data_IF_937817770248
#
_entry.id   IF_937817770248
#
_cell.length_a   1.000
_cell.length_b   1.000
_cell.length_c   1.000
_cell.angle_alpha   90.00
_cell.angle_beta   90.00
_cell.angle_gamma   90.00
#
_symmetry.space_group_name_H-M   'P 1'
#
loop_
_entity.id
_entity.type
_entity.pdbx_description
1 polymer ?
#
# COMPACT_ATOMS: atom_id res chain seq x y z
N UNK A 1 -37.90 -35.17 -13.61
CA UNK A 1 -37.88 -35.86 -13.21
C UNK A 1 -36.60 -36.04 -12.02
N UNK A 2 -36.26 -35.80 -10.51
CA UNK A 2 -35.53 -36.26 -9.54
C UNK A 2 -34.79 -37.64 -9.88
N UNK A 3 -35.68 -38.42 -10.71
CA UNK A 3 -35.23 -39.48 -10.67
C UNK A 3 -34.09 -39.94 -11.53
N UNK A 4 -34.27 -39.66 -12.98
CA UNK A 4 -32.92 -39.32 -14.17
C UNK A 4 -31.29 -38.57 -13.69
N UNK A 5 -30.79 -39.46 -14.18
CA UNK A 5 -28.89 -39.32 -14.38
C UNK A 5 -29.18 -37.79 -14.27
N UNK A 6 -29.75 -37.24 -15.45
CA UNK A 6 -29.29 -35.73 -15.77
C UNK A 6 -30.44 -34.45 -14.56
N UNK A 7 -31.47 -35.39 -14.32
CA UNK A 7 -31.93 -34.37 -13.53
C UNK A 7 -31.23 -34.46 -11.88
N UNK A 8 -30.83 -35.56 -11.66
CA UNK A 8 -29.46 -34.85 -10.73
C UNK A 8 -28.99 -34.40 -10.43
N UNK A 9 -27.60 -34.61 -11.84
CA UNK A 9 -26.94 -33.81 -12.23
C UNK A 9 -27.36 -31.71 -11.76
N UNK A 10 -28.53 -32.36 -13.02
CA UNK A 10 -28.68 -30.73 -12.68
C UNK A 10 -29.29 -29.83 -11.19
N UNK A 11 -30.03 -30.58 -10.38
CA UNK A 11 -30.54 -30.42 -9.08
C UNK A 11 -28.81 -30.17 -8.38
N UNK A 12 -28.08 -30.86 -8.18
CA UNK A 12 -26.76 -31.19 -7.54
C UNK A 12 -26.14 -29.65 -8.26
N UNK A 13 -26.19 -29.46 -9.52
CA UNK A 13 -25.17 -28.17 -10.00
C UNK A 13 -26.29 -26.91 -9.34
N UNK A 14 -27.28 -26.88 -9.27
CA UNK A 14 -27.95 -25.80 -8.88
C UNK A 14 -27.77 -25.79 -7.97
N UNK A 15 -27.50 -26.49 -6.65
CA UNK A 15 -27.31 -26.75 -5.56
C UNK A 15 -25.56 -25.88 -4.62
N UNK A 16 -24.92 -27.01 -5.45
CA UNK A 16 -23.22 -25.86 -5.49
C UNK A 16 -23.05 -24.59 -5.83
N UNK A 17 -23.94 -24.06 -6.88
CA UNK A 17 -23.54 -23.33 -7.22
C UNK A 17 -24.26 -21.84 -6.46
N UNK A 18 -25.89 -22.04 -6.20
CA UNK A 18 -25.73 -21.33 -4.59
C UNK A 18 -24.87 -21.35 -3.20
N UNK A 19 -24.61 -22.03 -3.47
CA UNK A 19 -23.27 -22.05 -2.17
C UNK A 19 -22.05 -21.65 -2.69
N UNK A 20 -21.53 -21.30 -3.82
CA UNK A 20 -20.57 -21.09 -4.13
C UNK A 20 -20.46 -19.47 -4.54
N UNK A 21 -21.78 -18.73 -4.97
CA UNK A 21 -21.55 -17.40 -5.23
C UNK A 21 -21.14 -16.39 -4.22
N UNK A 22 -21.58 -16.78 -2.86
CA UNK A 22 -20.77 -15.73 -1.69
C UNK A 22 -19.70 -16.27 -1.60
N UNK A 23 -18.78 -17.19 -2.21
CA UNK A 23 -17.58 -17.58 -1.69
C UNK A 23 -16.78 -16.91 -2.77
N UNK A 24 -16.96 -16.52 -3.93
CA UNK A 24 -16.68 -16.68 -5.14
C UNK A 24 -16.41 -14.51 -4.66
N UNK A 25 -17.15 -14.24 -4.10
CA UNK A 25 -17.43 -12.70 -3.67
C UNK A 25 -16.16 -12.27 -2.88
N UNK A 26 -16.58 -13.12 -1.64
CA UNK A 26 -15.43 -13.21 -0.30
C UNK A 26 -13.94 -13.57 -0.96
N UNK A 27 -13.50 -14.23 -2.20
CA UNK A 27 -12.59 -14.55 -2.71
C UNK A 27 -12.40 -12.89 -3.51
N UNK A 28 -12.90 -12.59 -3.83
CA UNK A 28 -12.87 -11.49 -5.07
C UNK A 28 -12.62 -10.34 -3.98
N UNK A 29 -13.22 -9.83 -2.69
CA UNK A 29 -12.84 -9.02 -1.96
C UNK A 29 -11.71 -9.07 -1.28
N UNK A 30 -11.19 -10.13 -1.00
CA UNK A 30 -10.36 -10.53 0.15
C UNK A 30 -8.95 -10.57 -0.62
N UNK A 31 -9.28 -10.78 -2.16
CA UNK A 31 -7.85 -10.63 -3.38
C UNK A 31 -7.88 -9.30 -3.20
N UNK A 32 -8.82 -8.36 -2.97
CA UNK A 32 -8.41 -7.10 -3.63
C UNK A 32 -7.69 -6.45 -2.61
N UNK A 33 -8.29 -6.57 -1.49
CA UNK A 33 -7.67 -6.37 -0.26
C UNK A 33 -5.88 -6.69 0.17
N UNK A 34 -5.56 -7.86 -0.29
CA UNK A 34 -4.36 -8.93 -0.45
C UNK A 34 -3.51 -7.93 -1.75
N UNK A 35 -4.15 -7.69 -2.43
CA UNK A 35 -3.14 -6.88 -3.62
C UNK A 35 -2.38 -5.46 -2.99
N UNK A 36 -4.22 -4.88 -2.27
CA UNK A 36 -3.20 -3.40 -1.93
C UNK A 36 -2.22 -3.42 -0.42
N UNK A 37 -2.68 -4.20 0.12
CA UNK A 37 -1.12 -4.22 1.05
C UNK A 37 -0.14 -4.54 0.62
N UNK A 38 0.11 -5.79 -0.54
CA UNK A 38 1.16 -6.19 -1.18
C UNK A 38 1.89 -4.94 -1.92
N UNK A 39 0.68 -4.18 -2.91
CA UNK A 39 1.29 -2.79 -3.23
C UNK A 39 2.23 -2.11 -2.26
N UNK A 40 0.96 -1.48 -0.93
CA UNK A 40 1.77 -0.53 0.38
C UNK A 40 2.67 -1.04 0.72
N UNK A 41 3.51 -2.78 0.92
CA UNK A 41 4.41 -2.73 1.63
C UNK A 41 5.63 -3.06 0.27
N UNK A 42 5.45 -3.00 -1.05
CA UNK A 42 6.58 -2.67 -1.98
C UNK A 42 7.25 -1.87 -1.89
N UNK A 43 5.99 -0.37 -1.66
CA UNK A 43 6.01 0.77 -2.03
C UNK A 43 6.84 1.19 -0.73
N UNK A 44 6.67 0.78 0.28
CA UNK A 44 7.38 1.12 1.39
C UNK A 44 8.57 0.57 1.72
N UNK A 45 9.30 -0.88 1.50
CA UNK A 45 10.24 -0.98 1.28
C UNK A 45 11.43 -0.42 -0.07
N UNK A 46 10.63 0.02 -1.30
CA UNK A 46 11.31 0.82 -2.06
C UNK A 46 11.59 2.38 -1.74
N UNK A 47 10.85 3.00 -0.86
CA UNK A 47 11.03 4.14 -0.53
C UNK A 47 12.59 4.27 0.23
N UNK A 48 12.14 3.14 1.64
CA UNK A 48 13.43 3.62 2.19
C UNK A 48 14.76 2.82 1.92
N UNK A 49 14.60 2.34 0.70
CA UNK A 49 16.22 1.56 0.34
C UNK A 49 16.15 3.22 -0.76
N UNK A 50 15.58 3.80 -0.89
CA UNK A 50 16.24 5.45 -1.84
C UNK A 50 16.42 6.09 -0.66
N UNK A 51 15.84 6.10 0.40
CA UNK A 51 16.27 7.02 1.56
C UNK A 51 17.70 6.85 2.26
N UNK A 52 17.82 5.26 1.99
CA UNK A 52 18.93 4.76 2.51
C UNK A 52 20.31 5.33 1.90
N UNK A 53 19.82 4.95 0.64
CA UNK A 53 20.79 5.29 -0.47
C UNK A 53 21.23 6.90 -0.57
N UNK A 54 20.14 7.67 -0.15
CA UNK A 54 20.06 9.23 -0.22
C UNK A 54 20.88 9.67 0.73
N UNK A 55 20.85 9.13 2.31
CA UNK A 55 21.89 9.23 3.20
C UNK A 55 23.18 8.96 3.11
N UNK A 56 23.13 7.75 2.57
CA UNK A 56 24.66 7.15 2.27
C UNK A 56 25.14 8.14 0.97
N UNK A 57 24.65 8.51 0.79
CA UNK A 57 25.54 9.06 -1.04
C UNK A 57 25.47 10.76 -0.78
N UNK A 58 24.80 11.36 0.66
CA UNK A 58 25.08 12.79 1.25
C UNK A 58 26.06 12.70 2.50
N UNK A 59 26.46 11.68 2.69
CA UNK A 59 27.48 11.36 4.30
C UNK A 59 29.01 11.44 3.96
N UNK A 60 29.53 10.95 2.75
CA UNK A 60 30.31 10.18 1.84
C UNK A 60 31.53 11.24 1.27
N UNK A 61 30.63 12.05 -0.02
CA UNK A 61 31.53 12.78 -0.38
C UNK A 61 31.37 14.17 -0.15
N UNK A 62 30.88 14.17 1.00
CA UNK A 62 31.10 15.87 2.18
C UNK A 62 32.51 15.69 2.80
N UNK A 63 33.23 14.83 3.06
CA UNK A 63 34.49 14.85 3.61
C UNK A 63 35.62 14.90 2.55
N UNK A 64 35.28 15.13 1.07
CA UNK A 64 36.49 15.15 0.28
C UNK A 64 36.17 16.17 -0.86
N UNK A 65 35.16 16.95 -0.98
CA UNK A 65 35.10 17.42 -2.38
C UNK A 65 34.81 19.20 -2.07
N UNK A 66 35.81 19.99 -1.82
CA UNK A 66 36.50 21.54 -2.19
C UNK A 66 36.70 21.27 -4.11
N UNK A 67 36.70 20.59 -4.70
CA UNK A 67 37.14 20.97 -5.90
C UNK A 67 36.43 21.08 -7.17
N UNK A 68 35.03 21.07 -7.45
CA UNK A 68 34.14 20.57 -8.56
C UNK A 68 32.83 21.61 -8.40
N UNK A 69 33.08 23.27 -8.08
CA UNK A 69 31.80 23.86 -8.34
C UNK A 69 31.32 24.23 -9.92
N UNK A 70 32.63 23.77 -10.46
CA UNK A 70 32.02 24.50 -11.89
C UNK A 70 31.52 23.21 -12.69
N UNK A 71 31.62 21.93 -12.34
CA UNK A 71 31.58 20.99 -13.58
C UNK A 71 29.93 20.44 -12.90
N UNK A 72 29.52 20.90 -11.85
CA UNK A 72 28.10 20.28 -11.34
C UNK A 72 26.79 20.61 -11.90
N UNK A 73 27.12 21.52 -12.67
CA UNK A 73 25.88 21.89 -13.74
C UNK A 73 25.31 20.68 -14.67
N UNK A 74 26.19 19.83 -14.93
CA UNK A 74 25.77 18.30 -16.00
C UNK A 74 25.10 17.36 -15.03
N UNK A 75 25.07 17.24 -13.66
CA UNK A 75 24.88 15.98 -13.11
C UNK A 75 23.96 16.61 -12.13
N UNK A 76 23.01 17.22 -12.06
CA UNK A 76 21.66 17.11 -11.46
C UNK A 76 21.00 15.93 -11.00
N UNK A 77 21.86 15.56 -10.09
CA UNK A 77 20.87 14.02 -9.53
C UNK A 77 19.70 14.53 -9.30
N UNK A 78 19.00 15.80 -8.74
CA UNK A 78 17.57 16.76 -8.72
C UNK A 78 17.15 15.86 -10.15
N UNK A 79 17.49 16.38 -11.31
CA UNK A 79 16.74 15.58 -12.76
C UNK A 79 16.41 13.92 -12.77
N UNK A 80 17.21 13.19 -12.11
CA UNK A 80 17.01 11.73 -12.15
C UNK A 80 15.97 11.72 -10.98
N UNK A 81 16.10 12.13 -10.19
CA UNK A 81 15.09 12.14 -8.88
C UNK A 81 13.58 12.63 -9.12
N UNK A 82 13.60 13.94 -9.89
CA UNK A 82 12.19 14.23 -10.27
C UNK A 82 11.49 13.53 -11.52
N UNK A 83 12.02 12.52 -12.01
CA UNK A 83 11.70 11.54 -13.22
C UNK A 83 11.37 10.64 -12.21
N UNK A 84 11.80 10.10 -11.04
CA UNK A 84 11.14 8.85 -10.48
C UNK A 84 9.99 9.33 -9.59
N UNK A 85 9.66 10.69 -9.06
CA UNK A 85 9.10 11.39 -8.81
C UNK A 85 7.32 11.55 -9.30
N UNK A 86 7.50 11.25 -10.75
CA UNK A 86 6.28 11.62 -11.85
C UNK A 86 5.74 10.19 -11.87
N UNK A 87 5.79 9.05 -11.11
CA UNK A 87 5.76 7.64 -11.08
C UNK A 87 4.50 7.21 -9.63
N UNK A 88 4.82 8.48 -8.51
CA UNK A 88 4.25 7.42 -7.11
C UNK A 88 3.22 8.82 -6.73
N UNK A 89 2.00 8.16 -7.31
CA UNK A 89 0.41 9.28 -6.55
C UNK A 89 -0.22 8.47 -5.36
N UNK A 90 1.23 7.77 -4.48
CA UNK A 90 0.42 7.06 -3.76
C UNK A 90 0.84 7.58 -2.28
N UNK A 91 -0.10 7.59 -0.90
CA UNK A 91 0.17 8.05 0.46
C UNK A 91 1.64 8.11 0.60
N UNK A 92 2.48 6.80 0.27
CA UNK A 92 3.53 7.00 0.79
C UNK A 92 4.60 7.93 -0.14
N UNK A 93 4.34 7.66 -1.29
CA UNK A 93 5.29 8.79 -2.25
C UNK A 93 5.54 9.99 -2.01
N UNK A 94 4.54 10.54 -0.93
CA UNK A 94 4.32 11.88 -0.26
C UNK A 94 5.46 11.98 0.49
N UNK A 95 5.83 10.97 1.41
CA UNK A 95 6.54 11.19 2.44
C UNK A 95 8.48 11.02 1.70
N UNK A 96 8.29 10.16 0.65
CA UNK A 96 9.52 10.16 0.02
C UNK A 96 9.59 11.55 -0.55
N UNK A 97 9.13 11.77 -1.68
CA UNK A 97 8.94 13.16 -2.40
C UNK A 97 9.59 14.21 -1.58
N UNK A 98 8.78 14.90 -0.02
CA UNK A 98 9.57 15.83 0.84
C UNK A 98 10.95 15.10 1.59
N UNK A 99 10.88 14.41 1.72
CA UNK A 99 12.46 13.94 2.11
C UNK A 99 13.16 14.38 1.12
N UNK A 100 13.13 13.95 -0.55
CA UNK A 100 13.71 14.34 -1.27
C UNK A 100 13.83 15.89 -1.45
N UNK A 101 12.71 16.84 -1.32
CA UNK A 101 12.67 18.43 -0.93
C UNK A 101 13.55 18.83 -0.04
N UNK A 102 13.43 18.31 1.00
CA UNK A 102 14.91 18.90 2.11
C UNK A 102 16.56 18.59 1.65
N UNK A 103 16.86 17.33 0.86
CA UNK A 103 18.33 17.07 -0.02
C UNK A 103 18.23 18.22 -1.24
N UNK A 104 17.13 18.37 -1.51
CA UNK A 104 17.57 19.71 -2.98
C UNK A 104 17.51 20.79 -2.00
N UNK A 105 16.99 21.11 -1.12
CA UNK A 105 16.97 22.85 -0.26
C UNK A 105 18.59 22.42 0.43
N UNK A 106 19.33 21.17 0.88
CA UNK A 106 20.78 21.25 1.34
C UNK A 106 21.21 21.65 -0.15
N UNK A 107 21.64 21.19 -1.27
CA UNK A 107 22.35 21.23 -2.41
C UNK A 107 22.04 22.84 -2.59
N UNK A 108 20.65 23.44 -2.76
CA UNK A 108 20.65 25.00 -2.58
C UNK A 108 21.58 25.87 -1.55
N UNK A 109 21.62 25.88 -0.30
CA UNK A 109 22.39 26.12 0.96
C UNK A 109 23.86 26.11 -0.15
N UNK A 110 24.61 24.87 -0.38
CA UNK A 110 25.87 24.95 -0.93
C UNK A 110 26.25 25.70 -1.99
N UNK A 111 24.88 26.09 -3.03
CA UNK A 111 25.13 26.79 -4.20
C UNK A 111 25.28 28.10 -3.46
N UNK A 112 24.28 28.31 -3.08
CA UNK A 112 24.19 29.96 -1.99
C UNK A 112 25.87 30.23 -1.21
N UNK A 113 26.26 29.21 -0.66
CA UNK A 113 27.52 29.38 -0.53
C UNK A 113 28.58 29.72 -0.97
N UNK A 114 28.90 28.85 -2.36
CA UNK A 114 30.03 29.25 -3.42
C UNK A 114 29.39 30.16 -3.89
N UNK A 115 28.34 30.62 -4.67
CA UNK A 115 28.16 31.99 -4.73
C UNK A 115 28.51 33.47 -3.98
N UNK A 116 28.49 33.66 -2.57
CA UNK A 116 28.56 34.17 -1.59
C UNK A 116 30.32 34.39 -1.32
N UNK A 117 30.71 33.63 -1.92
CA UNK A 117 32.24 33.39 -1.48
C UNK A 117 32.84 33.70 -2.77
N UNK A 118 32.44 33.70 -3.89
CA UNK A 118 32.67 34.72 -4.85
C UNK A 118 32.64 36.00 -5.09
N UNK A 119 31.04 36.37 -3.81
CA UNK A 119 30.94 37.78 -4.20
C UNK A 119 31.85 38.17 -3.21
N UNK A 120 31.93 37.80 -1.95
CA UNK A 120 33.06 38.29 -1.16
C UNK A 120 34.76 38.40 -1.44
N UNK A 121 35.17 37.35 -2.40
CA UNK A 121 36.09 37.31 -2.55
C UNK A 121 36.36 37.97 -3.99
N UNK A 122 35.50 38.71 -4.47
CA UNK A 122 35.66 39.62 -6.01
C UNK A 122 35.33 41.26 -5.16
N UNK A 123 34.52 41.25 -4.19
CA UNK A 123 34.37 42.46 -3.59
C UNK A 123 32.69 43.22 -4.54
N UNK A 124 31.95 42.03 -5.47
CA UNK A 124 30.67 42.36 -6.52
C UNK A 124 30.59 41.05 -7.28
N UNK A 125 29.58 40.83 -7.51
CA UNK A 125 28.98 40.30 -8.46
C UNK A 125 29.44 40.68 -9.68
N UNK A 126 30.70 40.16 -10.62
CA UNK A 126 31.12 40.83 -11.55
C UNK A 126 29.54 40.49 -13.21
N UNK A 127 28.91 39.75 -13.30
CA UNK A 127 27.50 39.91 -13.67
C UNK A 127 26.14 39.61 -13.21
N UNK A 128 25.35 39.26 -13.86
CA UNK A 128 24.11 39.81 -13.75
C UNK A 128 23.79 38.07 -13.60
N UNK A 129 24.05 37.56 -14.04
CA UNK A 129 23.77 35.94 -13.91
C UNK A 129 24.17 35.33 -12.65
N UNK A 130 25.71 35.61 -12.18
CA UNK A 130 26.08 35.19 -10.58
C UNK A 130 25.09 35.85 -9.52
N UNK A 131 24.88 36.64 -10.02
CA UNK A 131 23.31 37.79 -8.95
C UNK A 131 22.21 36.88 -9.42
N UNK A 132 21.66 36.48 -9.66
CA UNK A 132 20.57 35.76 -10.13
C UNK A 132 21.05 34.26 -9.66
N UNK A 133 21.65 33.52 -10.27
CA UNK A 133 21.92 32.46 -9.55
C UNK A 133 22.04 32.45 -7.55
N UNK A 134 22.56 33.59 -7.59
CA UNK A 134 22.51 33.35 -5.73
C UNK A 134 21.32 33.70 -5.43
N UNK A 135 20.58 34.78 -5.92
CA UNK A 135 19.01 34.95 -5.15
C UNK A 135 18.04 34.18 -5.57
N UNK A 136 18.51 32.67 -6.53
CA UNK A 136 17.58 31.81 -7.03
C UNK A 136 17.68 30.70 -5.73
N UNK A 137 19.43 30.31 -6.11
CA UNK A 137 19.59 29.31 -4.65
C UNK A 137 18.89 29.46 -3.69
N UNK A 138 18.89 30.64 -3.13
CA UNK A 138 18.50 31.31 -1.66
C UNK A 138 16.86 31.26 -1.74
N UNK A 139 15.78 31.25 -2.73
CA UNK A 139 14.84 31.47 -2.93
C UNK A 139 14.39 30.19 -2.96
N UNK A 140 14.34 29.19 -3.87
CA UNK A 140 14.58 27.67 -3.98
C UNK A 140 14.85 27.12 -2.51
N UNK A 141 15.86 27.21 -2.28
CA UNK A 141 15.99 26.47 -0.52
C UNK A 141 14.88 26.87 0.06
N UNK A 142 14.35 27.77 0.21
CA UNK A 142 13.46 28.84 1.47
C UNK A 142 12.26 27.88 0.75
N UNK A 143 11.48 28.20 -0.34
CA UNK A 143 10.42 27.72 -0.64
C UNK A 143 10.39 26.27 -0.55
N UNK A 144 11.69 25.53 -1.42
CA UNK A 144 11.69 24.02 -0.48
C UNK A 144 11.62 23.83 1.17
N UNK A 145 12.23 24.61 2.19
CA UNK A 145 12.12 24.22 3.16
C UNK A 145 11.05 24.41 3.74
N UNK A 146 10.01 25.21 3.52
CA UNK A 146 8.91 26.01 3.76
C UNK A 146 8.10 25.03 3.44
N UNK A 147 7.90 24.04 1.70
CA UNK A 147 7.24 23.27 1.46
C UNK A 147 7.43 21.89 2.53
N UNK A 148 8.92 21.66 2.65
CA UNK A 148 8.91 20.52 3.98
C UNK A 148 8.60 20.51 5.37
N UNK A 149 8.53 22.22 5.80
CA UNK A 149 8.15 22.09 6.89
C UNK A 149 6.28 21.47 6.64
N UNK A 150 5.52 21.77 6.04
CA UNK A 150 4.40 21.49 5.95
C UNK A 150 3.60 19.92 5.65
N UNK A 151 5.01 19.11 5.20
CA UNK A 151 4.97 17.75 5.17
C UNK A 151 4.22 17.06 6.32
N UNK A 152 4.69 17.45 8.22
CA UNK A 152 4.49 16.81 8.83
C UNK A 152 4.45 17.45 9.83
N UNK A 153 3.57 17.59 11.13
CA UNK A 153 3.80 18.05 12.27
C UNK A 153 5.33 17.81 13.17
N UNK A 154 5.89 16.42 12.79
CA UNK A 154 6.94 16.03 13.60
C UNK A 154 8.44 16.78 12.61
N UNK A 155 7.77 16.47 11.28
CA UNK A 155 9.33 17.34 10.62
C UNK A 155 9.68 19.27 11.05
N UNK A 156 8.06 19.92 11.04
CA UNK A 156 8.01 21.15 11.81
C UNK A 156 8.99 21.03 13.05
N UNK A 157 8.22 20.47 13.89
CA UNK A 157 8.79 20.04 15.93
C UNK A 157 10.02 19.61 15.87
N UNK A 158 10.74 18.90 14.64
CA UNK A 158 12.01 18.54 14.60
C UNK A 158 12.53 20.14 14.56
N UNK A 159 12.91 20.61 13.36
CA UNK A 159 13.12 21.55 12.23
C UNK A 159 12.95 22.70 13.28
N UNK A 160 11.93 23.38 13.82
CA UNK A 160 11.94 24.60 15.02
C UNK A 160 12.42 23.89 16.38
N UNK A 161 12.86 23.17 17.11
CA UNK A 161 14.30 23.06 17.93
C UNK A 161 14.91 22.86 17.67
N UNK A 162 15.55 22.22 16.21
CA UNK A 162 16.97 22.36 15.88
C UNK A 162 17.80 23.78 15.21
N UNK A 163 16.72 24.53 14.54
CA UNK A 163 16.82 25.80 13.87
C UNK A 163 16.49 26.93 14.56
N UNK A 164 15.19 27.22 15.14
CA UNK A 164 14.81 28.03 16.20
C UNK A 164 15.79 28.28 17.20
N UNK A 165 15.85 27.19 17.98
CA UNK A 165 17.03 27.18 19.13
C UNK A 165 18.72 27.57 18.91
N UNK A 166 18.85 27.42 17.66
CA UNK A 166 19.60 28.50 16.97
C UNK A 166 19.68 29.94 16.16
N UNK A 167 18.40 30.01 16.60
CA UNK A 167 18.65 31.43 15.99
C UNK A 167 19.55 32.45 15.78
N UNK A 168 20.24 33.10 17.03
CA UNK A 168 20.89 33.49 16.99
C UNK A 168 22.16 33.71 16.28
N UNK A 169 22.72 32.23 15.99
CA UNK A 169 23.95 31.92 15.56
C UNK A 169 23.49 32.53 14.05
N UNK A 170 22.57 32.81 13.39
CA UNK A 170 22.23 33.24 11.81
C UNK A 170 21.74 34.18 11.86
N UNK A 171 22.20 35.12 13.13
CA UNK A 171 21.78 36.68 12.91
C UNK A 171 23.30 37.48 11.56
N UNK A 172 24.39 36.54 12.16
CA UNK A 172 25.47 37.25 10.94
C UNK A 172 25.09 36.32 9.46
N UNK A 173 24.95 35.87 8.86
CA UNK A 173 23.99 35.29 8.00
C UNK A 173 22.79 36.03 7.47
N UNK A 174 22.43 36.43 8.13
CA UNK A 174 21.29 37.48 7.59
C UNK A 174 21.99 38.76 7.42
N UNK A 175 22.45 39.35 7.86
CA UNK A 175 23.20 40.47 7.74
C UNK A 175 23.97 40.15 6.31
N UNK A 176 24.64 39.40 6.05
CA UNK A 176 25.75 39.07 4.52
C UNK A 176 24.67 39.05 3.63
N UNK A 177 23.56 37.81 3.90
CA UNK A 177 23.07 37.95 2.77
C UNK A 177 22.11 39.51 2.31
N UNK A 178 21.57 40.29 3.25
CA UNK A 178 21.41 41.77 3.26
C UNK A 178 22.52 42.62 2.02
N UNK A 179 23.87 42.01 2.61
CA UNK A 179 24.67 42.92 2.03
C UNK A 179 25.00 41.86 0.65
N UNK A 180 25.02 40.82 0.48
CA UNK A 180 24.93 40.71 -1.09
C UNK A 180 23.89 41.23 -1.64
N UNK A 181 22.54 40.80 -1.16
CA UNK A 181 21.39 41.67 -1.80
C UNK A 181 21.47 42.72 -2.69
N UNK A 182 22.12 43.48 -2.04
CA UNK A 182 22.07 45.00 -2.36
C UNK A 182 23.04 45.14 -3.33
N UNK A 183 24.12 44.34 -3.50
CA UNK A 183 25.01 44.36 -4.34
C UNK A 183 25.88 45.37 -4.09
N UNK A 184 26.79 45.82 -2.81
CA UNK A 184 26.78 46.99 -2.43
C UNK A 184 27.81 46.27 -1.42
N UNK A 185 29.51 46.19 -1.34
CA UNK A 185 30.39 45.58 -0.71
C UNK A 185 30.66 46.85 -0.41
N UNK A 186 31.27 47.18 1.51
CA UNK A 186 31.91 48.30 2.34
C UNK A 186 33.35 47.88 1.48
N UNK A 187 34.06 46.70 0.79
CA UNK A 187 35.21 46.82 0.13
C UNK A 187 34.89 46.57 -1.12
N UNK A 188 35.71 47.49 -1.84
CA UNK A 188 35.42 47.66 -3.33
C UNK A 188 36.25 46.91 -3.99
N UNK A 189 37.62 46.22 -3.24
CA UNK A 189 38.63 45.31 -4.09
C UNK A 189 37.79 43.74 -3.68
N UNK A 190 37.34 43.38 -3.14
CA UNK A 190 37.24 42.06 -2.16
C UNK A 190 37.89 41.89 -1.10
N UNK A 191 37.60 41.04 -0.25
CA UNK A 191 38.61 40.37 1.05
C UNK A 191 38.49 38.84 0.80
N UNK A 192 39.25 38.21 1.02
CA UNK A 192 39.23 36.94 1.62
C UNK A 192 39.26 36.50 2.73
N UNK A 193 39.39 37.18 4.04
CA UNK A 193 38.81 37.05 5.41
C UNK A 193 37.61 37.17 4.89
N UNK A 194 36.58 38.21 4.18
CA UNK A 194 35.31 38.27 4.69
C UNK A 194 34.52 36.80 3.43
N UNK A 195 35.02 36.51 2.69
CA UNK A 195 34.98 35.63 1.99
C UNK A 195 35.04 34.01 3.33
N UNK A 196 36.12 33.91 3.92
CA UNK A 196 35.98 33.03 4.41
C UNK A 196 35.16 33.03 5.27
N UNK A 197 35.07 34.42 6.43
CA UNK A 197 33.72 34.38 7.13
C UNK A 197 32.45 33.64 6.65
N UNK A 198 32.23 34.24 5.54
CA UNK A 198 30.91 33.89 5.16
C UNK A 198 30.91 32.11 5.17
N UNK A 199 31.90 31.79 4.87
CA UNK A 199 32.26 30.44 4.10
C UNK A 199 31.58 29.17 5.39
N UNK A 200 32.46 29.85 6.62
CA UNK A 200 32.06 29.49 7.66
C UNK A 200 30.48 29.43 8.63
N UNK A 201 30.22 30.41 8.39
CA UNK A 201 29.15 30.57 9.05
C UNK A 201 28.21 30.44 8.27
N UNK A 202 28.41 29.88 6.63
CA UNK A 202 27.45 29.14 5.77
C UNK A 202 27.76 27.50 5.96
N UNK A 203 28.70 26.88 6.59
CA UNK A 203 29.04 25.94 6.38
C UNK A 203 28.16 25.02 7.93
N UNK A 204 28.42 26.54 9.00
CA UNK A 204 27.54 25.91 10.10
C UNK A 204 26.29 25.98 10.46
N UNK A 205 25.63 27.08 9.38
CA UNK A 205 24.03 26.83 8.50
C UNK A 205 23.63 25.53 8.25
N UNK A 206 24.80 24.85 7.45
CA UNK A 206 24.64 23.76 6.54
C UNK A 206 24.36 22.59 7.08
N UNK A 207 25.15 22.49 8.63
CA UNK A 207 25.46 21.59 9.53
C UNK A 207 24.06 21.14 10.46
N UNK A 208 23.82 22.61 10.77
CA UNK A 208 22.67 22.55 11.52
C UNK A 208 20.82 22.57 10.96
N UNK A 209 21.22 22.32 9.31
CA UNK A 209 19.93 21.70 8.52
C UNK A 209 20.18 20.58 8.22
N UNK A 210 21.43 19.86 8.35
CA UNK A 210 22.15 18.51 8.30
C UNK A 210 21.75 17.59 9.66
N UNK A 211 21.89 18.49 10.82
CA UNK A 211 20.96 17.72 11.89
C UNK A 211 19.65 17.63 11.75
N UNK A 212 18.92 18.68 11.72
CA UNK A 212 17.71 18.69 11.45
C UNK A 212 17.25 17.19 10.21
N UNK A 213 17.98 17.42 9.21
CA UNK A 213 18.04 16.15 7.77
C UNK A 213 17.73 14.66 8.81
N UNK A 214 19.04 14.04 9.47
CA UNK A 214 19.26 13.09 10.20
C UNK A 214 17.71 13.00 10.93
N UNK A 215 17.23 13.72 11.76
CA UNK A 215 16.67 13.59 12.48
C UNK A 215 15.33 13.33 11.87
N UNK A 216 15.09 13.74 10.94
CA UNK A 216 13.42 13.77 10.28
C UNK A 216 13.59 11.98 9.39
N UNK A 217 15.17 11.92 8.83
CA UNK A 217 15.55 10.71 8.07
C UNK A 217 15.46 9.30 9.13
N UNK A 218 16.14 9.28 10.14
CA UNK A 218 15.65 8.37 11.41
C UNK A 218 13.97 8.48 11.89
N UNK A 219 13.70 9.20 11.86
CA UNK A 219 12.11 9.01 12.65
C UNK A 219 11.18 8.56 10.96
N UNK A 220 11.45 9.21 9.93
CA UNK A 220 10.98 8.21 8.47
C UNK A 220 10.98 6.77 8.89
N UNK A 221 12.01 6.65 8.93
CA UNK A 221 12.74 5.03 8.82
C UNK A 221 12.38 4.61 9.66
N UNK A 222 11.84 4.95 11.14
CA UNK A 222 10.82 4.02 12.00
C UNK A 222 9.73 3.64 11.58
N UNK A 223 8.76 4.87 11.15
CA UNK A 223 7.32 5.07 10.75
C UNK A 223 7.28 4.29 9.94
N UNK A 224 8.17 3.75 8.52
CA UNK A 224 8.05 3.21 7.42
C UNK A 224 7.91 1.87 7.75
N UNK A 225 9.17 1.46 8.47
CA UNK A 225 9.23 -0.25 9.29
C UNK A 225 8.19 -0.35 10.08
N UNK A 226 7.26 0.13 10.80
CA UNK A 226 6.54 -0.02 11.42
C UNK A 226 5.37 -0.20 10.81
N UNK A 227 4.95 0.30 9.74
CA UNK A 227 4.18 0.59 8.82
C UNK A 227 4.13 -0.70 8.28
N UNK A 228 5.40 -1.09 7.82
CA UNK A 228 5.78 -2.58 6.93
C UNK A 228 5.38 -3.60 7.58
N UNK A 229 5.72 -3.41 9.05
CA UNK A 229 5.59 -4.41 9.54
C UNK A 229 3.79 -5.18 9.79
N UNK A 230 3.03 -4.00 10.18
CA UNK A 230 1.66 -3.96 10.15
C UNK A 230 1.06 -4.89 9.02
N UNK A 231 1.57 -4.21 7.66
CA UNK A 231 1.18 -4.55 6.05
C UNK A 231 1.73 -6.26 6.23
N UNK A 232 2.60 -6.29 6.33
CA UNK A 232 3.22 -7.84 6.63
C UNK A 232 2.65 -8.45 7.60
N UNK A 233 1.90 -8.19 8.58
CA UNK A 233 1.19 -9.00 9.26
C UNK A 233 -0.36 -9.37 8.69
N UNK A 234 -0.74 -8.24 8.01
CA UNK A 234 -2.10 -8.07 7.48
C UNK A 234 -1.88 -9.00 6.18
N UNK A 235 -1.33 -9.03 5.55
CA UNK A 235 -0.90 -10.03 4.21
C UNK A 235 -0.83 -11.39 5.10
N UNK A 236 0.16 -11.86 6.34
CA UNK A 236 0.13 -12.91 6.90
C UNK A 236 -1.42 -13.19 7.20
N UNK A 237 -1.78 -12.96 7.61
CA UNK A 237 -3.40 -12.67 8.37
C UNK A 237 -4.49 -13.27 7.38
N UNK A 238 -4.50 -12.00 5.89
CA UNK A 238 -5.22 -12.43 4.45
C UNK A 238 -4.95 -13.90 4.02
N UNK A 239 -3.54 -14.33 3.68
CA UNK A 239 -3.09 -15.62 3.17
C UNK A 239 -3.18 -16.60 3.72
N UNK A 240 -3.58 -16.71 4.83
CA UNK A 240 -4.00 -17.66 6.07
C UNK A 240 -5.34 -18.00 5.96
N UNK A 241 -6.05 -16.97 5.82
CA UNK A 241 -7.68 -17.26 5.64
C UNK A 241 -7.98 -17.29 4.08
N UNK A 242 -7.31 -16.93 3.64
CA UNK A 242 -7.42 -17.48 2.18
C UNK A 242 -7.20 -18.99 1.79
N UNK A 243 -5.81 -19.40 2.33
CA UNK A 243 -5.73 -20.92 2.11
C UNK A 243 -6.42 -21.42 2.97
N UNK A 244 -6.90 -21.67 4.03
CA UNK A 244 -8.03 -22.13 4.46
C UNK A 244 -9.41 -21.92 3.74
N UNK A 245 -9.70 -21.12 3.28
CA UNK A 245 -11.11 -20.96 2.29
C UNK A 245 -10.68 -22.13 1.05
N UNK A 246 -9.66 -21.87 0.47
CA UNK A 246 -9.33 -23.15 -0.35
C UNK A 246 -9.40 -24.22 -0.12
N UNK A 247 -9.05 -24.69 0.80
CA UNK A 247 -9.21 -25.83 1.80
C UNK A 247 -10.61 -26.62 1.78
N UNK A 248 -11.31 -25.44 2.17
CA UNK A 248 -12.77 -25.87 2.97
C UNK A 248 -13.75 -25.93 1.95
N UNK A 249 -13.35 -25.44 0.54
CA UNK A 249 -13.76 -25.84 -0.37
C UNK A 249 -14.51 -27.02 -1.06
N UNK A 250 -13.48 -27.74 -1.53
CA UNK A 250 -13.57 -29.48 -2.06
C UNK A 250 -13.65 -29.81 -0.96
N UNK A 251 -13.31 -29.63 0.63
CA UNK A 251 -14.12 -30.79 2.06
C UNK A 251 -15.93 -30.73 1.85
N UNK A 252 -16.05 -29.46 1.87
CA UNK A 252 -17.46 -29.10 1.17
C UNK A 252 -17.94 -29.51 0.24
N UNK A 253 -17.64 -29.49 -0.82
CA UNK A 253 -17.59 -30.30 -1.80
C UNK A 253 -18.03 -32.19 -2.00
N UNK A 254 -16.88 -32.31 -1.46
CA UNK A 254 -16.97 -33.90 -0.82
C UNK A 254 -17.86 -34.28 0.17
N UNK A 255 -18.01 -33.36 1.08
CA UNK A 255 -19.10 -33.75 1.57
C UNK A 255 -20.32 -34.06 1.54
N UNK A 256 -20.56 -32.34 0.59
CA UNK A 256 -21.99 -32.85 0.29
C UNK A 256 -22.41 -33.82 -0.74
N UNK A 257 -21.27 -34.37 -1.27
CA UNK A 257 -21.24 -35.75 -2.27
C UNK A 257 -21.81 -37.09 -1.46
N UNK A 258 -20.97 -36.96 -0.54
CA UNK A 258 -20.97 -38.00 0.34
C UNK A 258 -22.60 -38.54 0.81
N UNK A 259 -23.16 -37.13 1.28
CA UNK A 259 -24.50 -36.67 2.64
C UNK A 259 -25.66 -37.50 0.75
N UNK A 260 -25.49 -36.76 -0.16
CA UNK A 260 -25.90 -37.05 -0.98
C UNK A 260 -26.21 -38.51 -1.43
N UNK A 261 -25.42 -39.15 -1.59
CA UNK A 261 -25.06 -40.10 -2.01
C UNK A 261 -25.70 -40.89 -0.69
N UNK A 262 -25.58 -40.86 0.64
CA UNK A 262 -26.42 -41.45 1.50
C UNK A 262 -27.92 -41.42 1.58
N UNK A 263 -28.26 -40.28 1.12
CA UNK A 263 -29.47 -40.05 0.85
C UNK A 263 -30.82 -40.79 0.26
N UNK A 264 -29.93 -40.87 -0.91
CA UNK A 264 -30.15 -41.05 -2.41
C UNK A 264 -30.21 -42.97 -2.31
N UNK A 265 -28.79 -43.34 -1.05
CA UNK A 265 -29.40 -45.02 -1.29
C UNK A 265 -30.44 -45.28 -0.15
N UNK A 266 -30.93 -44.59 0.99
CA UNK A 266 -31.87 -44.98 1.93
C UNK A 266 -32.92 -44.50 1.16
N UNK A 267 -33.30 -43.75 0.17
CA UNK A 267 -34.50 -43.16 -0.43
C UNK A 267 -34.75 -44.82 -1.40
N UNK A 268 -33.62 -45.09 -2.11
CA UNK A 268 -34.19 -46.53 -2.63
C UNK A 268 -34.32 -47.55 -1.98
N UNK A 269 -34.16 -47.66 -0.73
CA UNK A 269 -34.14 -49.05 -0.01
C UNK A 269 -35.54 -48.51 0.36
N UNK A 270 -35.89 -47.29 0.70
CA UNK A 270 -37.28 -47.20 1.09
C UNK A 270 -38.31 -47.36 0.09
N UNK A 271 -37.78 -47.08 -0.88
CA UNK A 271 -38.78 -47.26 -2.38
C UNK A 271 -38.79 -49.06 -2.61
N UNK A 272 -38.15 -49.53 -2.47
CA UNK A 272 -37.89 -51.10 -2.39
C UNK A 272 -38.43 -51.64 -1.32
N UNK A 273 -38.55 -51.13 -0.27
CA UNK A 273 -39.80 -51.74 0.93
C UNK A 273 -41.07 -51.69 0.09
N UNK A 274 -41.55 -50.23 0.26
CA UNK A 274 -42.36 -49.75 0.01
C UNK A 274 -43.05 -50.78 -1.06
N UNK A 275 -42.46 -51.01 -2.24
CA UNK A 275 -42.27 -52.02 -3.27
C UNK A 275 -42.69 -53.57 -2.77
N UNK A 276 -42.13 -53.70 -1.90
CA UNK A 276 -42.46 -55.02 -1.71
C UNK A 276 -43.77 -55.43 -0.48
N UNK A 277 -43.76 -54.37 0.31
CA UNK A 277 -45.11 -53.79 1.09
C UNK A 277 -46.67 -54.03 0.33
N UNK A 278 -46.02 -53.04 -1.02
CA UNK A 278 -47.50 -53.48 -2.02
C UNK A 278 -48.01 -54.86 -2.75
N UNK A 279 -46.73 -55.46 -3.24
CA UNK A 279 -46.39 -57.02 -3.02
C UNK A 279 -46.85 -57.78 -2.23
N UNK A 280 -47.07 -57.44 -1.06
CA UNK A 280 -47.28 -58.69 0.10
C UNK A 280 -49.13 -58.21 0.27
N UNK A 281 -49.13 -56.73 0.61
CA UNK A 281 -50.21 -56.18 0.57
C UNK A 281 -51.38 -56.41 -0.25
N UNK A 282 -50.87 -56.59 -1.65
CA UNK A 282 -51.66 -57.20 -2.72
C UNK A 282 -52.32 -59.09 -2.53
N UNK A 283 -50.89 -59.58 -2.32
CA UNK A 283 -50.98 -61.00 -2.06
C UNK A 283 -52.55 -61.46 -0.78
N UNK A 284 -52.11 -60.29 -0.02
CA UNK A 284 -52.84 -60.57 1.79
C UNK A 284 -54.48 -59.90 0.66
N UNK A 285 -54.59 -59.22 0.87
CA UNK A 285 -56.24 -58.98 -0.24
C UNK A 285 -56.38 -59.76 -0.74
N UNK A 286 -55.69 -60.41 -1.86
CA UNK A 286 -56.29 -61.77 -2.68
C UNK A 286 -56.78 -63.09 -2.06
N UNK A 287 -55.59 -63.31 -0.94
CA UNK A 287 -56.25 -64.32 -0.13
C UNK A 287 -57.39 -64.04 1.01
N UNK A 288 -57.43 -62.43 1.54
CA UNK A 288 -58.69 -62.26 2.41
C UNK A 288 -60.17 -62.71 1.23
N UNK A 289 -59.68 -62.23 0.06
CA UNK A 289 -60.73 -62.11 -0.93
C UNK A 289 -61.46 -64.14 -0.90
N UNK A 290 -60.60 -64.37 -1.43
CA UNK A 290 -60.30 -66.23 -1.11
C UNK A 290 -61.15 -66.58 0.14
N UNK A 291 -60.75 -66.19 1.03
CA UNK A 291 -61.65 -66.82 2.49
C UNK A 291 -62.71 -66.33 2.79
N UNK A 292 -63.22 -65.15 2.30
CA UNK A 292 -65.07 -64.85 2.64
C UNK A 292 -65.53 -65.59 1.66
N UNK A 293 -67.13 -66.14 2.12
CA UNK A 293 -67.90 -66.55 1.18
C UNK A 293 -68.16 -65.58 0.15
N UNK A 294 -68.26 -66.48 -1.19
CA UNK A 294 -68.51 -66.07 -3.07
C UNK A 294 -69.55 -64.77 -2.48
N UNK A 295 -70.77 -65.36 -1.35
CA UNK A 295 -71.53 -64.00 -1.68
C UNK A 295 -71.77 -62.48 -1.21
N UNK A 296 -70.62 -62.71 -0.04
CA UNK A 296 -69.90 -61.43 0.67
C UNK A 296 -68.63 -60.92 -0.33
N UNK A 297 -68.36 -61.53 -0.36
CA UNK A 297 -66.90 -60.85 -1.70
C UNK A 297 -67.01 -60.19 -2.96
N UNK A 298 -68.22 -60.98 -3.47
CA UNK A 298 -68.87 -60.34 -4.60
C UNK A 298 -69.65 -58.82 -4.35
N UNK A 299 -70.14 -59.06 -3.27
CA UNK A 299 -70.66 -57.51 -3.02
C UNK A 299 -69.76 -56.73 -2.13
N UNK A 300 -68.36 -56.78 -1.64
CA UNK A 300 -67.48 -56.00 -1.30
C UNK A 300 -66.74 -55.61 -2.68
N UNK A 301 -66.67 -56.33 -3.68
CA UNK A 301 -65.76 -56.16 -4.68
C UNK A 301 -66.67 -55.17 -5.55
N UNK A 302 -68.05 -55.45 -5.44
CA UNK A 302 -68.78 -54.40 -5.91
C UNK A 302 -68.56 -52.93 -5.38
N UNK A 303 -68.99 -53.19 -4.88
CA UNK A 303 -68.73 -51.65 -3.75
C UNK A 303 -67.38 -50.49 -4.16
N UNK A 304 -66.09 -51.71 -3.97
CA UNK A 304 -65.10 -51.20 -4.02
C UNK A 304 -64.69 -50.91 -5.30
N UNK A 305 -65.18 -51.18 -6.54
CA UNK A 305 -64.91 -50.48 -7.68
C UNK A 305 -65.86 -49.97 -8.28
N UNK A 306 -67.29 -49.33 -7.22
CA UNK A 306 -68.00 -48.16 -7.07
C UNK A 306 -67.07 -47.01 -6.71
N UNK A 307 -66.70 -47.02 -5.79
CA UNK A 307 -65.74 -45.67 -4.79
C UNK A 307 -64.71 -45.62 -5.86
N UNK A 308 -63.94 -46.40 -6.68
CA UNK A 308 -63.14 -46.26 -7.61
C UNK A 308 -63.36 -45.48 -8.96
N UNK A 309 -64.66 -45.62 -8.79
CA UNK A 309 -64.88 -45.16 -10.38
C UNK A 309 -65.68 -43.49 -10.00
N UNK A 310 -65.61 -43.15 -8.70
CA UNK A 310 -66.37 -41.36 -8.20
C UNK A 310 -65.14 -40.89 -7.83
N UNK A 311 -63.99 -41.21 -8.38
CA UNK A 311 -62.86 -39.61 -7.59
C UNK A 311 -61.75 -39.88 -9.24
#
# INVERSE_FOLDING_TARGET
>A
NPITKSGKFKQMFKMLVTSMIPIVLLIGMTGNDFITDITNYLEATSIRQTIQFSLTQEIEPLRTRFYSIRNSSKFSLVGYMKRSQRLTQAPFGNLSSHYQEIIVASEYIGRERGFGVNFYAQGKFRTRDDYLMFVEAQDIANVTFTSCRRYSQIAYEIYETEVRNKLELLEPIRTMRYEIRSNKTLHSEGSLEMASWWFENMSMYQDIVREAQIKIADKLKITLQDRANEDLRSIILISTIFGAVLILCPVLVMAVYFLTSQIQRYSVNIANRTKDLKKEKKRTDILLYQMLPKSIADKLQTERERERGTL
#
